data_IF_479392974063
#
_entry.id   IF_479392974063
#
_cell.length_a   1.000
_cell.length_b   1.000
_cell.length_c   1.000
_cell.angle_alpha   90.00
_cell.angle_beta   90.00
_cell.angle_gamma   90.00
#
_symmetry.space_group_name_H-M   'P 1'
#
loop_
_entity.id
_entity.type
_entity.pdbx_description
1 polymer ?
#
# COMPACT_ATOMS: atom_id res chain seq x y z
N UNK A 1 -46.91 27.60 10.46
CA UNK A 1 -44.97 27.22 10.28
C UNK A 1 -44.70 25.80 10.68
N UNK A 2 -45.13 24.99 9.44
CA UNK A 2 -44.33 23.88 9.81
C UNK A 2 -42.57 23.53 9.79
N UNK A 3 -42.42 22.67 10.03
CA UNK A 3 -41.03 22.69 10.45
C UNK A 3 -40.64 21.32 8.82
N UNK A 4 -40.07 21.98 8.25
CA UNK A 4 -39.54 20.86 7.25
C UNK A 4 -38.47 19.80 8.16
N UNK A 5 -38.49 18.99 8.16
CA UNK A 5 -38.17 17.86 8.58
C UNK A 5 -36.79 17.57 7.87
N UNK A 6 -35.64 17.71 7.92
CA UNK A 6 -34.67 17.57 7.08
C UNK A 6 -34.54 15.81 7.54
N UNK A 7 -34.60 15.11 6.34
CA UNK A 7 -33.98 13.83 6.56
C UNK A 7 -32.48 13.92 6.14
N UNK A 8 -31.56 13.09 7.27
CA UNK A 8 -30.23 13.09 6.55
C UNK A 8 -30.43 12.10 5.33
N UNK A 9 -29.82 11.77 4.61
CA UNK A 9 -29.86 11.04 3.59
C UNK A 9 -28.15 10.80 4.34
N UNK A 10 -28.45 9.52 5.03
CA UNK A 10 -26.82 9.12 5.19
C UNK A 10 -26.68 8.47 3.47
N UNK A 11 -25.60 8.51 2.75
CA UNK A 11 -25.33 7.92 1.73
C UNK A 11 -24.35 6.93 2.49
N UNK A 12 -24.80 5.90 2.57
CA UNK A 12 -24.11 4.35 2.44
C UNK A 12 -23.54 4.24 1.28
N UNK A 13 -22.32 4.76 0.82
CA UNK A 13 -21.68 4.30 -0.16
C UNK A 13 -21.36 3.08 0.15
N UNK A 14 -22.49 1.73 -0.43
CA UNK A 14 -22.04 0.50 -0.44
C UNK A 14 -20.71 0.25 -1.13
N UNK A 15 -19.61 0.57 -0.86
CA UNK A 15 -18.36 -0.02 -2.57
C UNK A 15 -18.40 -1.35 -1.85
N UNK A 16 -18.38 -2.18 -3.25
CA UNK A 16 -18.05 -3.70 -3.11
C UNK A 16 -17.09 -3.55 -2.78
N UNK A 17 -16.19 -4.43 -1.53
CA UNK A 17 -14.66 -4.14 -1.67
C UNK A 17 -14.07 -6.06 -2.17
N UNK A 18 -13.79 -5.93 -2.75
CA UNK A 18 -13.40 -7.09 -3.63
C UNK A 18 -11.88 -7.36 -2.33
N UNK A 19 -11.57 -8.49 -1.69
CA UNK A 19 -10.63 -8.50 -1.53
C UNK A 19 -9.82 -9.56 -1.57
N UNK A 20 -8.37 -10.09 -1.78
CA UNK A 20 -8.08 -10.81 -2.18
C UNK A 20 -6.91 -11.40 -1.82
N UNK A 21 -6.85 -12.52 -1.01
CA UNK A 21 -6.13 -12.88 -0.22
C UNK A 21 -5.10 -14.22 -1.23
N UNK A 22 -4.16 -13.60 -0.76
CA UNK A 22 -2.53 -14.53 -1.91
C UNK A 22 -1.34 -14.27 -1.72
N UNK A 23 -0.36 -15.33 -1.69
CA UNK A 23 0.95 -15.21 -1.66
C UNK A 23 1.46 -14.46 -1.88
N UNK A 24 2.29 -13.36 -1.34
CA UNK A 24 3.39 -12.73 -2.12
C UNK A 24 4.83 -12.95 -1.90
N UNK A 25 5.66 -13.60 -2.80
CA UNK A 25 6.78 -14.09 -3.09
C UNK A 25 7.61 -13.53 -4.03
N UNK A 26 8.59 -13.25 -3.56
CA UNK A 26 10.07 -12.55 -4.34
C UNK A 26 11.56 -12.72 -3.47
N UNK A 27 12.40 -13.06 -4.34
CA UNK A 27 13.61 -12.62 -3.71
C UNK A 27 14.32 -11.44 -4.45
N UNK A 28 15.19 -10.43 -3.43
CA UNK A 28 15.64 -9.36 -3.62
C UNK A 28 17.33 -9.51 -3.61
N UNK A 29 17.98 -8.16 -4.04
CA UNK A 29 19.53 -8.44 -3.96
C UNK A 29 19.96 -7.05 -4.40
N UNK A 30 21.04 -6.62 -3.92
CA UNK A 30 21.50 -5.50 -4.23
C UNK A 30 22.35 -4.69 -2.79
N UNK A 31 22.46 -3.68 -1.96
CA UNK A 31 23.00 -3.68 -1.39
C UNK A 31 22.49 -4.53 0.16
N UNK A 32 21.10 -4.98 0.25
CA UNK A 32 21.26 -5.23 1.05
C UNK A 32 20.49 -7.51 0.12
N UNK A 33 20.23 -8.62 1.01
CA UNK A 33 19.72 -9.26 0.10
C UNK A 33 18.96 -10.32 0.65
N UNK A 34 17.68 -10.84 0.09
CA UNK A 34 16.81 -11.88 1.08
C UNK A 34 15.91 -12.43 -0.05
N UNK A 35 15.07 -12.82 0.88
CA UNK A 35 13.36 -13.43 0.52
C UNK A 35 12.49 -13.12 1.50
N UNK A 36 11.73 -12.40 0.34
CA UNK A 36 9.96 -11.97 0.73
C UNK A 36 8.84 -12.96 0.80
N UNK A 37 8.19 -13.66 1.86
CA UNK A 37 7.05 -14.47 1.89
C UNK A 37 6.51 -14.73 2.88
N UNK A 38 4.98 -14.34 2.14
CA UNK A 38 4.02 -13.90 3.19
C UNK A 38 3.36 -15.13 3.41
N UNK A 39 3.92 -16.57 3.28
CA UNK A 39 3.40 -17.82 3.72
C UNK A 39 4.11 -18.04 5.32
N UNK A 40 3.62 -17.59 5.92
CA UNK A 40 3.62 -17.84 7.67
C UNK A 40 3.17 -19.48 7.64
N UNK A 41 4.40 -20.47 7.93
CA UNK A 41 4.20 -21.62 7.73
C UNK A 41 3.11 -22.28 7.26
N UNK A 42 2.93 -23.45 7.32
CA UNK A 42 2.37 -24.49 6.05
C UNK A 42 0.54 -23.94 6.21
N UNK A 43 0.31 -23.12 6.18
CA UNK A 43 -1.28 -22.33 6.29
C UNK A 43 -1.51 -21.09 6.76
N UNK A 44 -0.73 -19.83 7.01
CA UNK A 44 -1.16 -18.64 7.24
C UNK A 44 -0.66 -17.44 6.48
N UNK A 45 -1.50 -17.26 5.25
CA UNK A 45 -0.90 -15.91 4.35
C UNK A 45 -0.91 -14.39 4.68
N UNK A 46 0.12 -13.91 5.33
CA UNK A 46 0.26 -12.49 5.50
C UNK A 46 -0.24 -11.64 4.62
N UNK A 47 -0.64 -11.76 3.50
CA UNK A 47 -0.32 -11.22 2.45
C UNK A 47 -1.67 -10.97 1.65
N UNK A 48 -1.87 -10.20 1.06
CA UNK A 48 -3.45 -9.69 0.20
C UNK A 48 -3.58 -8.35 -0.32
N UNK A 49 -4.40 -8.32 -1.14
CA UNK A 49 -4.97 -6.93 -2.09
C UNK A 49 -6.57 -6.49 -1.78
N UNK A 50 -7.10 -5.39 -2.06
CA UNK A 50 -8.07 -4.84 -2.28
C UNK A 50 -8.13 -4.11 -2.72
N UNK A 51 -9.10 -3.80 -3.47
CA UNK A 51 -9.84 -2.28 -4.04
C UNK A 51 -10.34 -1.66 -3.55
N UNK A 52 -9.67 -0.27 -3.16
CA UNK A 52 -10.49 1.05 -2.67
C UNK A 52 -10.62 1.72 -3.76
N UNK A 53 -12.22 2.22 -3.59
CA UNK A 53 -12.32 3.35 -4.31
C UNK A 53 -13.54 4.20 -3.58
N UNK A 54 -12.75 5.82 -4.06
CA UNK A 54 -13.16 6.95 -3.44
C UNK A 54 -13.57 8.16 -3.64
N UNK A 55 -14.91 8.53 -4.17
CA UNK A 55 -15.75 9.57 -5.16
C UNK A 55 -15.42 9.38 -6.98
N UNK A 56 -14.29 9.25 -7.38
CA UNK A 56 -14.28 9.53 -8.74
C UNK A 56 -12.45 8.97 -8.99
N UNK A 57 -11.73 8.21 -8.33
CA UNK A 57 -10.95 8.04 -8.34
C UNK A 57 -10.71 6.05 -7.27
N UNK A 58 -10.02 5.00 -8.12
CA UNK A 58 -10.11 3.81 -7.54
C UNK A 58 -8.51 3.38 -7.59
N UNK A 59 -8.38 2.63 -6.49
CA UNK A 59 -6.85 2.75 -6.31
C UNK A 59 -7.18 0.97 -5.98
N UNK A 60 -6.08 0.00 -6.30
CA UNK A 60 -5.91 -1.23 -6.01
C UNK A 60 -4.77 -1.41 -5.22
N UNK A 61 -4.42 -1.79 -3.92
CA UNK A 61 -3.42 -1.77 -2.71
C UNK A 61 -3.04 -3.22 -2.78
N UNK A 62 -1.89 -3.74 -2.83
CA UNK A 62 -1.29 -5.21 -2.36
C UNK A 62 -0.40 -5.05 -1.51
N UNK A 63 -0.29 -5.75 -0.12
CA UNK A 63 0.25 -5.84 0.81
C UNK A 63 0.60 -7.12 1.60
N UNK A 64 1.78 -7.01 1.95
CA UNK A 64 2.11 -8.08 2.90
C UNK A 64 3.30 -8.52 3.85
N UNK A 65 3.34 -8.73 4.34
CA UNK A 65 4.00 -9.21 5.62
C UNK A 65 4.60 -10.42 5.67
N UNK A 66 6.28 -10.52 5.70
CA UNK A 66 7.25 -12.29 5.79
C UNK A 66 7.90 -11.82 7.00
N UNK A 67 7.62 -12.70 7.88
CA UNK A 67 8.65 -13.45 9.01
C UNK A 67 9.86 -14.09 8.89
N UNK A 68 11.08 -12.70 9.42
CA UNK A 68 11.97 -13.50 9.40
C UNK A 68 12.96 -13.86 10.35
N UNK A 69 14.15 -14.21 9.89
CA UNK A 69 14.51 -14.62 11.59
C UNK A 69 14.47 -13.72 12.56
N UNK A 70 14.77 -14.49 13.86
CA UNK A 70 15.03 -13.33 15.12
C UNK A 70 14.00 -12.09 15.67
N UNK A 71 12.54 -12.48 14.82
CA UNK A 71 11.33 -11.67 15.26
C UNK A 71 11.50 -10.92 14.42
N UNK A 72 12.14 -10.42 13.41
CA UNK A 72 12.25 -8.91 12.37
C UNK A 72 10.84 -9.43 11.41
N UNK A 73 10.20 -8.96 10.42
CA UNK A 73 9.72 -8.92 9.94
C UNK A 73 9.56 -8.02 8.38
N UNK A 74 9.23 -8.47 7.28
CA UNK A 74 9.71 -7.52 6.34
C UNK A 74 8.24 -6.96 5.68
N UNK A 75 8.06 -5.78 4.91
CA UNK A 75 6.97 -5.54 4.74
C UNK A 75 7.09 -5.33 3.32
N UNK A 76 6.12 -5.44 2.52
CA UNK A 76 6.07 -5.32 1.10
C UNK A 76 4.79 -4.61 0.68
N UNK A 77 4.50 -2.89 0.35
CA UNK A 77 3.18 -2.29 -0.38
C UNK A 77 3.18 -1.64 -1.59
N UNK A 78 2.44 -2.02 -2.02
CA UNK A 78 2.19 -1.65 -3.92
C UNK A 78 0.79 -0.44 -3.67
N UNK A 79 0.75 0.58 -4.65
CA UNK A 79 -0.37 0.94 -4.39
C UNK A 79 -0.66 1.37 -6.10
N UNK A 80 -1.27 0.93 -7.16
CA UNK A 80 -1.83 1.28 -8.12
C UNK A 80 -2.82 2.44 -7.94
N UNK A 81 -2.95 3.98 -8.31
CA UNK A 81 -4.15 4.71 -8.44
C UNK A 81 -4.52 4.71 -10.31
N UNK A 82 -5.67 5.10 -9.98
CA UNK A 82 -6.72 5.34 -11.41
C UNK A 82 -6.76 3.84 -11.83
N UNK A 83 -7.05 2.81 -11.06
CA UNK A 83 -7.64 1.17 -11.70
C UNK A 83 -9.06 2.14 -12.29
N UNK A 84 -9.48 0.96 -12.99
CA UNK A 84 -11.03 0.88 -13.04
C UNK A 84 -11.27 -0.40 -12.01
N UNK A 85 -12.46 0.34 -11.82
CA UNK A 85 -13.40 -0.55 -10.82
C UNK A 85 -14.10 -1.78 -11.17
N UNK A 86 -14.40 -2.59 -11.26
CA UNK A 86 -12.97 -3.47 -10.29
C UNK A 86 -11.49 -3.63 -11.05
N UNK A 87 -10.15 -4.33 -10.45
CA UNK A 87 -8.93 -4.08 -11.05
C UNK A 87 -9.32 -5.45 -12.32
N UNK A 88 -8.44 -4.60 -13.26
CA UNK A 88 -8.34 -5.44 -14.65
C UNK A 88 -7.28 -5.66 -14.61
N UNK A 89 -6.89 -6.73 -15.69
CA UNK A 89 -5.84 -6.98 -16.28
C UNK A 89 -4.79 -6.13 -17.35
N UNK A 90 -3.68 -5.57 -16.77
CA UNK A 90 -3.29 -4.36 -17.04
C UNK A 90 -1.23 -4.33 -16.77
N UNK A 91 -0.76 -3.54 -17.46
CA UNK A 91 0.38 -2.96 -17.04
C UNK A 91 0.98 -1.85 -16.52
N UNK A 92 1.49 -1.62 -15.24
CA UNK A 92 2.24 -0.64 -14.85
C UNK A 92 3.49 -0.07 -14.84
N UNK A 93 4.09 0.90 -15.14
CA UNK A 93 5.37 1.35 -15.13
C UNK A 93 5.56 1.47 -13.97
N UNK A 94 7.20 1.57 -12.91
CA UNK A 94 7.29 1.53 -11.99
C UNK A 94 8.48 2.50 -11.73
N UNK A 95 8.35 3.14 -11.53
CA UNK A 95 7.41 4.75 -10.01
C UNK A 95 6.15 4.59 -12.15
N UNK A 96 5.30 5.09 -11.58
CA UNK A 96 4.24 5.68 -12.76
C UNK A 96 4.67 7.27 -13.21
N UNK A 97 3.36 8.12 -13.38
CA UNK A 97 3.86 9.73 -12.69
C UNK A 97 4.43 10.14 -11.35
N UNK A 98 5.42 9.91 -11.72
CA UNK A 98 6.15 10.58 -10.88
C UNK A 98 5.96 12.31 -10.62
N UNK A 99 6.13 13.12 -9.49
CA UNK A 99 6.04 14.37 -9.32
C UNK A 99 7.80 14.05 -8.24
N UNK A 100 8.43 14.82 -8.86
CA UNK A 100 9.52 15.38 -8.09
C UNK A 100 9.29 15.85 -6.65
N UNK A 101 8.42 16.56 -6.71
CA UNK A 101 8.37 17.01 -5.24
C UNK A 101 7.37 16.79 -3.96
N UNK A 102 6.69 15.68 -4.76
CA UNK A 102 5.99 14.09 -4.05
C UNK A 102 6.05 13.00 -4.75
N UNK A 103 7.27 12.24 -4.20
CA UNK A 103 7.39 10.53 -5.01
C UNK A 103 6.43 10.12 -4.51
N UNK A 104 5.95 10.41 -3.08
CA UNK A 104 4.55 9.03 -2.88
C UNK A 104 3.35 9.29 -3.61
N UNK A 105 3.06 10.62 -4.60
CA UNK A 105 1.84 10.53 -5.16
C UNK A 105 2.01 9.80 -6.79
N UNK A 106 2.91 8.88 -6.57
CA UNK A 106 3.18 8.23 -8.10
C UNK A 106 1.70 7.53 -8.48
N UNK A 107 1.29 7.26 -9.64
CA UNK A 107 -0.21 6.69 -10.01
C UNK A 107 0.37 4.99 -9.52
N UNK A 108 1.76 4.23 -9.98
CA UNK A 108 2.02 2.98 -9.33
C UNK A 108 3.56 3.62 -8.45
N UNK A 109 3.21 3.14 -7.10
CA UNK A 109 3.88 3.14 -6.07
C UNK A 109 4.27 1.59 -5.39
N UNK A 110 5.62 1.58 -5.35
CA UNK A 110 6.31 -0.05 -4.82
C UNK A 110 7.05 0.58 -3.61
N UNK A 111 6.88 -0.13 -2.47
CA UNK A 111 7.49 0.38 -1.07
C UNK A 111 7.58 -1.03 -0.69
N UNK A 112 9.13 -1.37 -0.01
CA UNK A 112 9.57 -2.36 0.47
C UNK A 112 10.15 -2.05 1.63
N UNK A 113 10.39 -2.11 3.24
CA UNK A 113 10.93 -2.26 4.24
C UNK A 113 11.25 -3.32 4.97
N UNK A 114 12.52 -3.81 4.99
CA UNK A 114 13.29 -4.96 5.40
C UNK A 114 13.37 -4.27 7.08
N UNK A 115 13.53 -5.68 7.31
CA UNK A 115 13.98 -5.55 9.03
C UNK A 115 13.24 -4.93 9.81
N UNK A 116 11.54 -4.81 10.16
CA UNK A 116 10.55 -3.85 10.50
C UNK A 116 10.74 -4.76 12.57
N UNK A 117 10.80 -3.88 13.16
CA UNK A 117 9.67 -5.09 14.82
C UNK A 117 8.36 -5.07 14.58
N UNK A 118 8.31 -6.25 15.18
CA UNK A 118 6.59 -6.82 15.11
C UNK A 118 5.28 -5.70 15.70
N UNK A 119 6.00 -4.43 16.28
CA UNK A 119 5.24 -3.03 16.65
C UNK A 119 4.65 -2.18 15.71
N UNK A 120 5.34 -2.83 14.55
CA UNK A 120 5.03 -1.79 13.25
C UNK A 120 4.18 -2.44 12.21
N UNK A 121 4.44 -3.74 12.41
CA UNK A 121 3.56 -4.66 11.42
C UNK A 121 2.05 -4.97 11.61
N UNK A 122 2.79 -5.62 13.12
CA UNK A 122 1.18 -5.80 14.12
C UNK A 122 -0.05 -5.09 13.48
N UNK A 123 -0.21 -3.93 13.50
CA UNK A 123 -1.36 -2.76 13.58
C UNK A 123 -1.79 -3.08 11.80
N UNK A 124 -0.87 -2.96 10.79
CA UNK A 124 -1.13 -3.80 9.94
C UNK A 124 -1.79 -5.02 9.40
N UNK A 125 -0.73 -5.99 9.64
CA UNK A 125 -1.71 -7.38 10.35
C UNK A 125 -3.16 -6.86 10.70
N UNK A 126 -3.34 -6.62 11.28
CA UNK A 126 -4.91 -6.21 12.40
C UNK A 126 -5.60 -5.54 11.38
N UNK A 127 -5.38 -4.93 10.73
CA UNK A 127 -6.18 -4.21 9.43
C UNK A 127 -6.39 -5.21 8.15
N UNK A 128 -5.83 -6.21 7.79
CA UNK A 128 -6.32 -6.86 7.00
C UNK A 128 -6.84 -8.17 7.73
N UNK A 129 -6.47 -8.73 8.60
CA UNK A 129 -7.09 -9.25 9.46
C UNK A 129 -8.86 -9.10 9.59
N UNK A 130 -9.06 -7.63 10.20
CA UNK A 130 -10.01 -7.24 10.56
C UNK A 130 -10.77 -6.61 9.49
N UNK A 131 -11.80 -7.32 8.57
CA UNK A 131 -12.04 -6.69 7.51
C UNK A 131 -13.49 -5.68 7.93
N UNK A 132 -13.55 -5.49 9.27
CA UNK A 132 -14.75 -4.84 9.55
C UNK A 132 -13.96 -3.14 9.82
N UNK A 133 -12.57 -2.79 9.99
CA UNK A 133 -11.95 -1.35 9.62
C UNK A 133 -11.42 -1.47 9.28
N UNK A 134 -11.62 -1.84 7.59
CA UNK A 134 -10.81 -0.99 6.27
C UNK A 134 -11.86 -0.23 5.71
N UNK A 135 -12.76 -0.07 6.00
CA UNK A 135 -13.80 0.89 6.25
C UNK A 135 -14.09 2.45 6.49
N UNK A 136 -12.86 2.05 7.64
CA UNK A 136 -13.29 3.57 8.35
C UNK A 136 -12.12 4.51 7.62
N UNK A 137 -11.97 5.15 6.93
CA UNK A 137 -10.84 6.44 5.81
C UNK A 137 -10.28 6.67 7.45
N UNK A 138 -10.63 6.78 8.21
CA UNK A 138 -10.13 7.59 9.30
C UNK A 138 -8.61 6.74 9.87
N UNK A 139 -9.25 5.68 10.38
CA UNK A 139 -7.84 4.33 10.27
C UNK A 139 -6.92 3.89 9.51
N UNK A 140 -7.06 4.20 7.91
CA UNK A 140 -6.60 3.92 7.00
C UNK A 140 -5.17 5.32 6.98
N UNK A 141 -5.96 6.52 7.27
CA UNK A 141 -5.38 7.86 7.02
C UNK A 141 -4.23 8.22 8.41
N UNK A 142 -4.76 7.70 9.29
CA UNK A 142 -4.30 7.46 10.19
C UNK A 142 -2.98 6.10 10.59
N UNK A 143 -3.72 5.42 10.40
CA UNK A 143 -1.85 4.30 9.61
C UNK A 143 -1.47 4.34 8.59
N UNK A 144 -1.46 5.11 7.72
CA UNK A 144 -0.67 5.52 6.73
C UNK A 144 -0.06 7.06 7.17
N UNK A 145 -0.40 8.03 7.67
CA UNK A 145 0.37 8.95 8.48
C UNK A 145 1.48 8.44 9.43
N UNK A 146 1.47 7.41 10.02
CA UNK A 146 2.24 7.66 10.78
C UNK A 146 3.04 6.23 10.54
N UNK A 147 2.88 5.55 9.68
CA UNK A 147 3.57 4.45 8.86
C UNK A 147 4.88 5.57 7.97
N UNK A 148 4.07 6.15 7.56
CA UNK A 148 5.00 7.06 6.55
C UNK A 148 6.16 8.03 6.62
N UNK A 149 5.71 8.52 8.21
CA UNK A 149 6.70 9.60 8.69
C UNK A 149 7.69 8.41 9.38
N UNK A 150 7.41 7.90 10.57
CA UNK A 150 8.04 7.10 10.70
C UNK A 150 9.24 6.12 10.52
N UNK A 151 8.34 5.75 9.25
CA UNK A 151 9.35 4.80 8.61
C UNK A 151 9.92 5.28 7.06
N UNK A 152 9.86 6.53 7.06
CA UNK A 152 10.69 6.81 5.19
C UNK A 152 12.31 7.09 5.58
N UNK A 153 12.99 6.52 6.23
CA UNK A 153 14.24 6.46 6.58
C UNK A 153 14.60 5.05 6.50
N UNK A 154 13.61 4.32 6.62
CA UNK A 154 13.56 2.97 6.51
C UNK A 154 13.14 1.83 4.82
N UNK A 155 12.35 2.86 4.09
CA UNK A 155 11.86 2.75 3.13
C UNK A 155 12.42 2.35 1.72
N UNK A 156 12.34 1.41 0.95
CA UNK A 156 12.98 1.29 -0.28
C UNK A 156 11.54 1.62 -1.54
N UNK A 157 11.79 2.34 -2.60
CA UNK A 157 10.79 2.83 -3.13
C UNK A 157 11.10 2.46 -4.81
N UNK A 158 10.77 1.41 -5.20
CA UNK A 158 10.33 1.16 -6.51
C UNK A 158 10.64 2.54 -7.87
N UNK A 159 11.90 2.87 -8.68
CA UNK A 159 12.07 3.74 -9.10
C UNK A 159 12.61 3.29 -10.86
N UNK A 160 12.45 2.00 -10.93
CA UNK A 160 12.89 1.35 -12.57
C UNK A 160 11.65 0.24 -12.63
N UNK A 161 10.82 -0.29 -13.19
CA UNK A 161 10.09 -1.68 -13.05
C UNK A 161 9.06 -1.66 -14.06
N UNK A 162 8.39 -2.45 -13.94
CA UNK A 162 6.89 -2.51 -14.47
C UNK A 162 6.38 -3.96 -13.13
N UNK A 163 5.55 -3.52 -13.19
CA UNK A 163 4.08 -4.03 -12.60
C UNK A 163 3.04 -4.68 -13.81
N UNK A 164 2.87 -5.95 -13.70
CA UNK A 164 1.65 -6.79 -14.59
C UNK A 164 0.74 -7.78 -13.78
N UNK A 165 -0.69 -7.12 -13.93
CA UNK A 165 -1.74 -8.05 -12.97
C UNK A 165 -2.58 -9.02 -14.48
N UNK A 166 -2.00 -10.23 -14.76
CA UNK A 166 -2.15 -10.93 -15.52
C UNK A 166 -3.70 -11.87 -15.72
N UNK A 167 -3.92 -12.05 -14.39
CA UNK A 167 -5.49 -12.79 -14.26
C UNK A 167 -5.73 -11.93 -13.56
N UNK A 168 -7.65 -11.89 -13.05
CA UNK A 168 -8.33 -11.42 -12.32
C UNK A 168 -9.93 -12.31 -12.11
N UNK A 169 -9.97 -12.92 -11.26
CA UNK A 169 -11.02 -13.66 -10.46
C UNK A 169 -11.60 -12.84 -9.55
N UNK A 170 -13.14 -13.64 -9.29
CA UNK A 170 -13.89 -13.43 -8.30
C UNK A 170 -13.20 -13.06 -6.32
N UNK A 171 -12.33 -14.16 -6.74
CA UNK A 171 -11.21 -13.80 -5.37
C UNK A 171 -10.18 -13.91 -5.70
N UNK A 172 -9.22 -13.83 -6.49
CA UNK A 172 -7.92 -13.85 -6.87
C UNK A 172 -7.76 -13.26 -8.04
N UNK A 173 -6.23 -12.36 -7.55
CA UNK A 173 -5.23 -11.98 -8.55
C UNK A 173 -4.28 -12.35 -8.86
N UNK A 174 -4.13 -12.32 -9.86
CA UNK A 174 -2.45 -13.27 -10.20
C UNK A 174 -1.50 -12.45 -10.93
N UNK A 175 -0.25 -12.01 -10.84
CA UNK A 175 0.20 -11.05 -11.63
C UNK A 175 2.11 -11.11 -11.21
N UNK A 176 2.37 -11.03 -11.97
CA UNK A 176 4.22 -10.38 -11.46
C UNK A 176 4.69 -9.18 -11.65
N UNK A 177 5.86 -8.92 -10.91
CA UNK A 177 6.64 -7.92 -10.96
C UNK A 177 8.08 -7.81 -11.25
N UNK A 178 8.56 -6.52 -11.87
CA UNK A 178 10.18 -6.26 -11.50
C UNK A 178 10.30 -5.09 -11.23
N UNK A 179 11.33 -4.84 -10.55
CA UNK A 179 11.56 -3.40 -9.79
C UNK A 179 12.55 -3.40 -9.50
N UNK A 180 13.19 -2.64 -9.99
CA UNK A 180 14.93 -1.69 -9.21
C UNK A 180 14.16 -0.91 -7.56
N UNK A 181 14.77 -0.90 -6.44
CA UNK A 181 14.54 -0.16 -5.27
C UNK A 181 15.46 0.86 -5.23
N UNK A 182 14.76 2.01 -5.01
CA UNK A 182 15.98 2.64 -3.92
C UNK A 182 15.93 3.16 -2.69
N UNK A 183 16.85 3.16 -1.79
CA UNK A 183 16.33 3.84 -0.41
C UNK A 183 16.48 5.01 -0.73
N UNK A 184 15.60 6.14 -0.77
CA UNK A 184 15.71 7.72 -0.60
C UNK A 184 16.34 8.04 0.74
N UNK A 185 17.33 9.36 0.94
CA UNK A 185 17.24 9.76 1.70
C UNK A 185 16.94 10.81 1.85
N UNK A 186 15.35 11.16 2.34
CA UNK A 186 14.82 12.35 2.32
C UNK A 186 14.92 13.09 3.42
N UNK A 187 15.96 14.03 3.19
CA UNK A 187 16.07 15.36 4.00
C UNK A 187 15.27 16.88 3.61
N UNK A 188 14.24 17.00 4.41
CA UNK A 188 13.50 18.03 3.84
C UNK A 188 13.60 18.78 4.64
N UNK A 189 14.44 20.65 4.26
CA UNK A 189 14.54 22.30 4.62
C UNK A 189 13.52 22.68 4.29
N UNK A 190 12.99 23.11 5.13
CA UNK A 190 11.62 24.36 4.52
C UNK A 190 12.39 25.27 5.08
N UNK A 191 12.31 26.09 4.52
CA UNK A 191 12.45 27.78 4.69
C UNK A 191 11.19 28.54 4.50
N UNK A 192 10.15 28.44 5.29
CA UNK A 192 8.81 29.34 4.88
C UNK A 192 9.20 30.92 4.99
N UNK A 193 10.41 31.91 5.56
CA UNK A 193 10.21 33.07 4.91
C UNK A 193 11.76 33.37 5.83
N UNK A 194 12.28 34.03 5.05
CA UNK A 194 13.72 34.82 5.46
C UNK A 194 13.30 36.07 5.32
N UNK A 195 13.95 36.82 6.12
CA UNK A 195 14.66 38.83 5.82
C UNK A 195 15.67 38.40 5.95
N UNK A 196 16.37 39.32 5.15
CA UNK A 196 17.99 39.53 5.06
C UNK A 196 18.16 40.94 5.04
N UNK A 197 19.24 41.48 6.01
CA UNK A 197 19.28 43.29 5.92
C UNK A 197 20.74 43.20 5.18
#
# INVERSE_FOLDING_TARGET
MSMKRIFPFIFCLLFAQDIYEGPIMFSYSGSESGDFNTVADDSTNLGGAFNFSADDSSSFIMMGVSTQAENEFDLFVCILQDTTFPVAERNWDIPGNLDPEDPLSSESLLIFIPGLDSTFVTPWLDFFTDTTNITDSLGFDSLTTAFFTDLLDDMYIGIDGDMEISEVTDSTVTGNFNCSLWKPLFSIINIDSAEFH
#
